data_IF_788424943854
#
_entry.id   IF_788424943854
#
_cell.length_a   1.000
_cell.length_b   1.000
_cell.length_c   1.000
_cell.angle_alpha   90.00
_cell.angle_beta   90.00
_cell.angle_gamma   90.00
#
_symmetry.space_group_name_H-M   'P 1'
#
loop_
_entity.id
_entity.type
_entity.pdbx_description
1 polymer ?
#
# COMPACT_ATOMS: atom_id res chain seq x y z
N UNK A 1 -18.66 25.90 -50.77
CA UNK A 1 -17.90 24.17 -50.54
C UNK A 1 -16.79 24.26 -50.14
N UNK A 2 -15.38 24.70 -49.96
CA UNK A 2 -14.50 24.91 -49.15
C UNK A 2 -14.61 25.52 -47.60
N UNK A 3 -15.17 26.43 -47.01
CA UNK A 3 -15.32 26.01 -45.74
C UNK A 3 -15.99 25.10 -44.86
N UNK A 4 -17.03 24.63 -45.41
CA UNK A 4 -17.57 23.40 -44.44
C UNK A 4 -16.84 22.73 -44.23
N UNK A 5 -15.43 22.04 -45.35
CA UNK A 5 -14.73 20.68 -44.98
C UNK A 5 -13.95 21.27 -43.70
N UNK A 6 -13.33 21.88 -43.69
CA UNK A 6 -12.40 23.32 -42.89
C UNK A 6 -13.34 22.83 -41.31
N UNK A 7 -14.32 23.55 -41.55
CA UNK A 7 -15.37 23.33 -40.25
C UNK A 7 -15.22 21.77 -39.35
N UNK A 8 -15.70 20.96 -40.10
CA UNK A 8 -15.65 19.40 -40.01
C UNK A 8 -13.69 18.91 -39.80
N UNK A 9 -13.41 19.32 -40.41
CA UNK A 9 -11.65 18.86 -39.72
C UNK A 9 -11.75 19.27 -38.55
N UNK A 10 -11.96 20.38 -37.83
CA UNK A 10 -11.38 21.42 -36.84
C UNK A 10 -12.49 20.24 -35.44
N UNK A 11 -13.86 19.96 -35.87
CA UNK A 11 -14.77 19.40 -34.66
C UNK A 11 -14.11 18.23 -34.57
N UNK A 12 -13.65 17.07 -35.71
CA UNK A 12 -13.33 16.02 -35.70
C UNK A 12 -12.33 15.91 -34.78
N UNK A 13 -10.66 16.87 -35.47
CA UNK A 13 -9.87 17.06 -34.72
C UNK A 13 -10.19 17.71 -32.91
N UNK A 14 -10.86 18.23 -32.33
CA UNK A 14 -12.04 18.51 -31.10
C UNK A 14 -12.09 17.63 -30.23
N UNK A 15 -12.58 16.79 -31.02
CA UNK A 15 -13.46 15.36 -30.59
C UNK A 15 -12.08 14.45 -30.02
N UNK A 16 -11.63 14.05 -30.94
CA UNK A 16 -10.14 13.02 -31.00
C UNK A 16 -8.98 13.82 -29.86
N UNK A 17 -9.31 15.46 -29.97
CA UNK A 17 -8.33 15.83 -28.31
C UNK A 17 -9.22 15.57 -27.13
N UNK A 18 -10.83 15.58 -26.84
CA UNK A 18 -11.20 15.35 -25.88
C UNK A 18 -11.43 14.50 -25.61
N UNK A 19 -10.95 12.98 -26.52
CA UNK A 19 -11.39 11.49 -25.93
C UNK A 19 -9.81 11.25 -25.63
N UNK A 20 -8.23 11.47 -25.83
CA UNK A 20 -7.34 11.39 -25.48
C UNK A 20 -7.18 12.10 -23.86
N UNK A 21 -7.74 13.37 -24.05
CA UNK A 21 -7.86 13.54 -22.17
C UNK A 21 -8.79 13.02 -21.34
N UNK A 22 -9.32 11.79 -21.94
CA UNK A 22 -10.73 10.78 -20.82
C UNK A 22 -9.75 9.80 -20.57
N UNK A 23 -8.50 9.64 -20.98
CA UNK A 23 -7.38 8.41 -20.49
C UNK A 23 -6.65 8.95 -19.33
N UNK A 24 -7.92 9.33 -18.45
CA UNK A 24 -7.84 9.51 -16.93
C UNK A 24 -7.15 8.23 -16.86
N UNK A 25 -6.22 8.28 -15.62
CA UNK A 25 -5.51 7.04 -14.82
C UNK A 25 -6.73 6.49 -14.07
N UNK A 26 -6.79 5.34 -14.67
CA UNK A 26 -7.63 4.45 -13.76
C UNK A 26 -7.04 4.54 -12.22
N UNK A 27 -8.14 5.34 -11.41
CA UNK A 27 -7.27 5.29 -10.43
C UNK A 27 -8.68 3.63 -9.94
N UNK A 28 -7.92 2.87 -9.26
CA UNK A 28 -8.42 1.39 -9.40
C UNK A 28 -8.67 1.45 -7.73
N UNK A 29 -9.67 2.49 -7.50
CA UNK A 29 -10.15 2.12 -5.97
C UNK A 29 -10.05 0.78 -5.46
N UNK A 30 -9.36 0.16 -4.74
CA UNK A 30 -9.10 -1.72 -4.07
C UNK A 30 -10.19 -1.28 -3.40
N UNK A 31 -11.23 -1.80 -4.04
CA UNK A 31 -12.55 -1.83 -3.28
C UNK A 31 -12.39 -3.23 -2.72
N UNK A 32 -12.21 -3.53 -1.18
CA UNK A 32 -12.19 -4.60 -0.33
C UNK A 32 -11.79 -3.95 1.31
N UNK A 33 -11.62 -5.03 2.39
CA UNK A 33 -10.99 -4.81 3.20
C UNK A 33 -9.22 -5.37 3.28
N UNK A 34 -9.01 -4.68 4.11
CA UNK A 34 -7.40 -4.66 3.98
C UNK A 34 -7.05 -5.16 5.18
N UNK A 35 -5.89 -6.04 5.52
CA UNK A 35 -5.54 -5.94 7.18
C UNK A 35 -4.06 -6.06 7.46
N UNK A 36 -4.14 -5.31 8.83
CA UNK A 36 -2.54 -5.12 8.57
C UNK A 36 -2.19 -6.24 9.92
N UNK A 37 -0.91 -7.04 9.47
CA UNK A 37 -1.29 -7.92 10.69
C UNK A 37 0.32 -7.53 11.57
N UNK A 38 0.45 -7.26 12.41
CA UNK A 38 1.60 -6.81 13.19
C UNK A 38 2.41 -7.93 13.78
N UNK A 39 3.59 -7.95 13.70
CA UNK A 39 4.54 -9.73 14.38
C UNK A 39 5.77 -9.63 14.58
N UNK A 40 5.24 -9.84 15.74
CA UNK A 40 7.21 -9.61 16.47
C UNK A 40 7.28 -11.49 16.24
N UNK A 41 8.60 -11.71 15.54
CA UNK A 41 9.62 -12.76 15.04
C UNK A 41 11.00 -12.71 16.04
N UNK A 42 11.18 -13.58 16.81
CA UNK A 42 12.78 -13.04 17.39
C UNK A 42 13.90 -13.70 16.76
N UNK A 43 14.97 -12.76 16.67
CA UNK A 43 16.28 -12.59 15.87
C UNK A 43 16.57 -13.97 15.27
N UNK A 44 16.51 -14.89 16.25
CA UNK A 44 17.41 -16.10 15.36
C UNK A 44 16.59 -17.07 14.85
N UNK A 45 15.01 -16.21 14.67
CA UNK A 45 14.06 -17.24 13.47
C UNK A 45 13.78 -16.89 12.63
N UNK A 46 14.28 -15.41 12.06
CA UNK A 46 13.96 -14.83 10.84
C UNK A 46 14.22 -15.35 10.32
N UNK A 47 15.20 -15.34 9.90
CA UNK A 47 15.79 -16.18 8.74
C UNK A 47 15.20 -17.43 8.05
N UNK A 48 14.58 -18.02 8.96
CA UNK A 48 13.43 -19.51 8.57
C UNK A 48 12.45 -19.35 8.30
N UNK A 49 12.05 -18.27 9.55
CA UNK A 49 10.35 -17.33 9.06
C UNK A 49 10.51 -16.57 8.05
N UNK A 50 11.13 -15.86 7.45
CA UNK A 50 11.15 -15.29 5.97
C UNK A 50 11.63 -16.55 4.96
N UNK A 51 12.79 -17.61 5.26
CA UNK A 51 12.08 -18.93 4.33
C UNK A 51 11.35 -19.42 4.11
N UNK A 52 10.33 -19.41 4.94
CA UNK A 52 9.35 -20.32 5.34
C UNK A 52 8.16 -19.59 4.33
N UNK A 53 7.81 -18.23 4.77
CA UNK A 53 7.00 -17.28 4.33
C UNK A 53 7.07 -17.21 2.60
N UNK A 54 8.07 -16.87 2.35
CA UNK A 54 8.98 -16.64 0.78
C UNK A 54 8.77 -18.18 -0.02
N UNK A 55 8.47 -19.07 0.56
CA UNK A 55 8.82 -20.60 -0.05
C UNK A 55 7.66 -20.82 -0.05
N UNK A 56 6.59 -20.80 0.61
CA UNK A 56 5.07 -21.90 1.10
C UNK A 56 4.01 -20.82 1.46
N UNK A 57 3.73 -19.88 1.78
CA UNK A 57 2.78 -18.81 2.72
C UNK A 57 2.95 -17.89 1.27
N UNK A 58 3.59 -17.45 0.16
CA UNK A 58 3.74 -16.46 -0.78
C UNK A 58 2.83 -17.63 -2.16
N UNK A 59 2.93 -18.63 -2.07
CA UNK A 59 2.35 -19.58 -3.44
C UNK A 59 0.90 -20.00 -2.74
N UNK A 60 0.48 -19.88 -1.05
CA UNK A 60 -0.94 -20.01 -0.92
C UNK A 60 -1.21 -18.80 -1.15
N UNK A 61 -0.40 -18.13 -0.87
CA UNK A 61 -1.27 -16.46 -0.90
C UNK A 61 -1.60 -16.31 -2.53
N UNK A 62 -0.31 -16.48 -3.53
CA UNK A 62 -0.91 -16.76 -5.17
C UNK A 62 -1.81 -17.57 -5.42
N UNK A 63 -2.33 -18.52 -4.88
CA UNK A 63 -3.14 -19.44 -5.24
C UNK A 63 -4.44 -18.75 -4.96
N UNK A 64 -4.35 -18.06 -3.46
CA UNK A 64 -6.19 -17.31 -3.10
C UNK A 64 -6.11 -16.24 -3.94
N UNK A 65 -5.44 -15.27 -4.60
CA UNK A 65 -5.26 -14.54 -5.68
C UNK A 65 -5.70 -14.92 -7.27
N UNK A 66 -5.07 -16.30 -7.31
CA UNK A 66 -5.48 -16.76 -8.46
C UNK A 66 -7.06 -16.71 -8.44
N UNK A 67 -7.38 -17.62 -7.05
CA UNK A 67 -9.20 -17.65 -6.96
C UNK A 67 -10.09 -16.40 -6.86
N UNK A 68 -9.38 -15.37 -6.85
CA UNK A 68 -10.28 -14.36 -6.31
C UNK A 68 -10.18 -13.86 -5.15
N UNK A 69 -10.11 -14.83 -3.38
CA UNK A 69 -10.20 -15.04 -2.73
C UNK A 69 -9.26 -13.84 -2.15
N UNK A 70 -8.11 -13.52 -2.92
CA UNK A 70 -7.37 -11.94 -2.58
C UNK A 70 -6.96 -11.32 -3.72
N UNK A 71 -6.82 -9.78 -3.38
CA UNK A 71 -6.39 -9.13 -4.10
C UNK A 71 -4.58 -8.71 -3.86
N UNK A 72 -4.60 -8.87 -2.91
CA UNK A 72 -3.18 -8.48 -2.57
C UNK A 72 -2.53 -9.52 -1.23
N UNK A 73 -1.19 -9.54 -1.46
CA UNK A 73 -0.66 -9.96 -0.21
C UNK A 73 0.53 -9.62 -0.19
N UNK A 74 1.31 -9.08 1.22
CA UNK A 74 2.46 -8.98 1.59
C UNK A 74 2.86 -8.99 2.68
N UNK A 75 4.36 -9.22 2.29
CA UNK A 75 5.29 -9.61 3.53
C UNK A 75 6.51 -8.19 3.45
N UNK A 76 6.23 -7.55 4.93
CA UNK A 76 7.26 -6.62 4.90
C UNK A 76 8.09 -6.97 6.46
N UNK A 77 9.52 -6.34 6.48
CA UNK A 77 10.22 -5.99 7.60
C UNK A 77 10.55 -4.93 7.91
N UNK A 78 10.45 -4.55 9.36
CA UNK A 78 10.54 -3.03 9.71
C UNK A 78 12.26 -2.95 9.53
N UNK A 79 12.41 -1.14 9.31
CA UNK A 79 13.83 -0.93 9.38
C UNK A 79 14.21 -0.75 10.58
N UNK A 80 15.45 -0.71 11.17
CA UNK A 80 15.24 0.18 12.07
C UNK A 80 14.48 0.09 13.92
N UNK A 81 14.55 0.13 14.57
CA UNK A 81 13.81 0.30 16.08
C UNK A 81 13.44 -1.58 16.35
N UNK A 82 14.05 -2.24 15.67
CA UNK A 82 13.84 -3.77 15.75
C UNK A 82 14.13 -4.56 16.96
N UNK A 83 15.11 -3.87 17.65
CA UNK A 83 15.44 -4.55 19.02
C UNK A 83 14.46 -3.99 20.31
N UNK A 84 13.44 -2.94 20.07
CA UNK A 84 12.67 -2.53 21.10
C UNK A 84 11.83 -3.85 21.52
N UNK A 85 12.07 -3.95 22.76
CA UNK A 85 11.41 -5.33 23.21
C UNK A 85 9.74 -5.20 23.26
N UNK A 86 9.05 -6.31 22.11
CA UNK A 86 7.95 -6.34 21.78
C UNK A 86 7.38 -5.46 20.72
N UNK A 87 8.46 -4.68 19.82
CA UNK A 87 8.01 -4.03 18.88
C UNK A 87 7.40 -5.03 17.65
N UNK A 88 6.70 -4.69 16.65
CA UNK A 88 6.29 -5.40 15.56
C UNK A 88 7.51 -5.26 14.91
N UNK A 89 8.05 -5.73 14.03
CA UNK A 89 9.41 -6.17 13.69
C UNK A 89 8.81 -6.93 12.10
N UNK A 90 7.68 -7.14 11.87
CA UNK A 90 7.07 -7.58 10.73
C UNK A 90 5.74 -7.03 10.44
N UNK A 91 5.36 -7.07 9.32
CA UNK A 91 3.82 -6.11 8.93
C UNK A 91 3.78 -7.17 7.44
N UNK A 92 2.28 -7.52 8.06
CA UNK A 92 1.80 -8.67 6.49
C UNK A 92 0.22 -7.55 6.57
N UNK A 93 0.45 -7.58 5.13
CA UNK A 93 -1.12 -7.05 4.31
C UNK A 93 -1.51 -8.13 3.33
N UNK A 94 -3.02 -8.00 3.79
CA UNK A 94 -3.98 -8.88 3.29
C UNK A 94 -5.13 -7.88 2.42
N UNK A 95 -5.51 -7.98 1.04
CA UNK A 95 -6.56 -7.24 0.77
C UNK A 95 -7.53 -8.11 0.71
N UNK A 96 -8.73 -8.46 0.71
CA UNK A 96 -10.16 -9.14 0.91
C UNK A 96 -10.94 -8.42 -0.25
N UNK A 97 -11.29 -8.54 -1.40
CA UNK A 97 -12.13 -7.91 -2.27
C UNK A 97 -13.76 -8.32 -1.39
N UNK A 98 -13.81 -9.98 -1.05
CA UNK A 98 -15.22 -9.64 -0.40
C UNK A 98 -14.54 -10.24 1.20
N UNK A 99 -14.44 -9.98 2.36
CA UNK A 99 -14.29 -9.89 3.72
C UNK A 99 -15.13 -11.33 4.46
N UNK A 100 -16.66 -11.30 3.73
CA UNK A 100 -17.86 -12.20 4.36
C UNK A 100 -17.62 -13.30 3.46
N UNK A 101 -16.92 -13.86 2.14
CA UNK A 101 -16.61 -14.73 1.40
C UNK A 101 -16.30 -15.57 2.07
N UNK A 102 -16.19 -16.89 1.71
CA UNK A 102 -15.73 -18.29 2.09
C UNK A 102 -14.10 -18.32 2.23
N UNK A 103 -13.78 -17.97 3.28
CA UNK A 103 -12.33 -18.16 3.65
C UNK A 103 -12.21 -19.47 3.97
N UNK A 104 -13.04 -20.43 4.16
CA UNK A 104 -12.22 -22.14 4.56
C UNK A 104 -11.45 -22.68 3.53
N UNK A 105 -9.85 -22.72 3.58
CA UNK A 105 -9.16 -23.40 3.19
C UNK A 105 -8.25 -22.59 2.95
N UNK A 106 -8.72 -20.88 2.82
CA UNK A 106 -7.57 -20.40 2.40
C UNK A 106 -5.91 -20.05 2.10
N UNK A 107 -5.99 -20.35 3.62
CA UNK A 107 -4.27 -20.75 4.22
C UNK A 107 -4.14 -22.13 4.67
N UNK A 108 -4.81 -23.15 3.50
CA UNK A 108 -4.04 -24.27 3.37
C UNK A 108 -3.14 -25.09 2.35
N UNK A 109 -2.09 -25.40 3.05
CA UNK A 109 -0.63 -25.37 2.37
C UNK A 109 -0.90 -26.82 1.67
N UNK A 110 -1.45 -27.41 2.43
CA UNK A 110 -1.16 -29.08 1.99
C UNK A 110 -1.78 -29.66 0.48
N UNK A 111 -2.72 -28.97 -0.05
CA UNK A 111 -2.93 -29.16 -1.68
C UNK A 111 -1.78 -28.51 -2.28
N UNK A 112 -0.69 -27.84 -2.03
CA UNK A 112 0.10 -27.29 -2.61
C UNK A 112 1.44 -28.38 -2.59
N UNK A 113 1.70 -28.66 -1.12
CA UNK A 113 2.57 -29.02 -0.98
C UNK A 113 2.88 -30.78 -0.52
N UNK A 114 1.99 -31.39 -1.01
CA UNK A 114 1.49 -33.06 -0.04
C UNK A 114 2.50 -33.74 0.21
N UNK A 115 3.75 -33.31 -0.08
CA UNK A 115 4.85 -34.15 0.06
C UNK A 115 5.73 -33.78 1.42
N UNK A 116 5.34 -32.50 2.20
CA UNK A 116 6.58 -31.35 2.58
C UNK A 116 5.52 -31.51 4.61
N UNK A 117 6.24 -32.34 5.15
CA UNK A 117 5.56 -32.25 6.92
C UNK A 117 5.19 -30.96 7.34
N UNK A 118 4.35 -30.69 8.13
CA UNK A 118 3.95 -29.25 8.24
C UNK A 118 4.50 -28.72 9.15
N UNK A 119 5.60 -29.46 10.06
CA UNK A 119 6.47 -28.49 10.47
C UNK A 119 7.65 -27.62 9.82
N UNK A 120 8.10 -28.04 8.85
CA UNK A 120 8.34 -27.43 7.78
C UNK A 120 7.99 -26.08 7.19
N UNK A 121 6.78 -26.07 7.43
CA UNK A 121 5.73 -24.74 6.37
C UNK A 121 5.13 -23.94 7.90
N UNK A 122 5.15 -24.55 8.41
CA UNK A 122 3.89 -23.48 9.98
C UNK A 122 5.26 -22.67 10.33
N UNK A 123 4.55 -21.52 10.31
CA UNK A 123 5.43 -20.17 10.70
C UNK A 123 4.78 -19.79 12.50
N UNK A 124 3.51 -20.22 12.53
CA UNK A 124 2.58 -19.96 13.71
C UNK A 124 3.58 -19.78 15.23
N UNK A 125 4.30 -20.82 14.93
CA UNK A 125 5.08 -20.89 16.62
C UNK A 125 6.28 -20.23 16.72
N UNK A 126 6.55 -19.57 15.49
CA UNK A 126 7.90 -18.81 14.82
C UNK A 126 7.65 -17.11 15.14
N UNK A 127 6.32 -16.80 15.39
CA UNK A 127 5.75 -15.34 15.64
C UNK A 127 4.83 -15.20 16.42
N UNK A 128 4.66 -13.76 17.15
CA UNK A 128 3.61 -13.52 17.87
C UNK A 128 2.94 -12.02 17.26
N UNK A 129 1.46 -12.71 17.01
CA UNK A 129 0.56 -11.35 16.56
C UNK A 129 0.32 -10.62 17.73
N UNK A 130 1.11 -8.81 17.62
CA UNK A 130 0.67 -7.54 18.49
C UNK A 130 -0.17 -6.92 18.25
N UNK A 131 -0.68 -7.29 16.99
CA UNK A 131 -2.01 -6.64 15.98
C UNK A 131 -2.54 -6.79 15.25
N UNK A 132 -4.08 -6.82 15.25
CA UNK A 132 -4.35 -7.02 13.79
C UNK A 132 -5.63 -5.36 13.52
N UNK A 133 -5.48 -5.23 12.58
CA UNK A 133 -6.39 -3.89 11.84
C UNK A 133 -7.05 -4.06 10.83
N UNK A 134 -8.28 -3.54 10.83
CA UNK A 134 -8.85 -3.75 9.46
C UNK A 134 -8.60 -2.40 8.59
N UNK A 135 -8.39 -2.09 7.76
CA UNK A 135 -8.56 -0.78 7.42
C UNK A 135 -9.60 -0.96 5.69
N UNK A 136 -10.07 0.49 5.20
CA UNK A 136 -10.34 0.53 3.71
C UNK A 136 -9.30 1.46 3.30
N UNK A 137 -8.82 0.97 2.23
CA UNK A 137 -8.17 0.99 1.29
C UNK A 137 -8.62 2.62 0.33
N UNK A 138 -8.32 4.02 0.60
CA UNK A 138 -9.04 5.02 -0.22
C UNK A 138 -7.88 5.59 -1.55
N UNK A 139 -6.89 5.60 -1.18
CA UNK A 139 -6.47 5.94 -2.80
C UNK A 139 -5.15 5.28 -2.87
N UNK A 140 -4.98 4.98 -3.99
CA UNK A 140 -3.54 4.83 -4.70
C UNK A 140 -3.20 5.41 -6.19
N UNK A 141 -1.58 5.62 -6.18
CA UNK A 141 -0.91 6.62 -7.04
C UNK A 141 0.49 5.95 -7.73
N UNK A 142 0.66 5.82 -8.78
CA UNK A 142 1.49 4.95 -9.35
C UNK A 142 2.15 6.01 -10.37
N UNK A 143 3.70 6.11 -10.32
CA UNK A 143 4.61 6.90 -11.22
C UNK A 143 4.26 6.13 -12.55
N UNK A 144 4.11 6.42 -13.73
CA UNK A 144 4.17 6.00 -14.76
C UNK A 144 5.30 5.01 -15.26
N UNK A 145 5.21 3.81 -15.72
CA UNK A 145 5.59 2.84 -16.22
C UNK A 145 6.49 2.46 -15.04
N UNK A 146 6.10 2.12 -13.61
CA UNK A 146 6.58 1.70 -12.39
C UNK A 146 5.83 0.17 -12.52
N UNK A 147 6.60 -0.66 -12.46
CA UNK A 147 5.83 -2.21 -11.97
C UNK A 147 5.83 -2.07 -10.54
N UNK A 148 4.95 -2.57 -9.87
CA UNK A 148 4.75 -2.21 -8.40
C UNK A 148 5.25 -3.38 -7.27
N UNK A 149 5.72 -4.71 -8.64
CA UNK A 149 6.02 -6.04 -7.99
C UNK A 149 7.61 -5.40 -8.01
N UNK A 150 8.41 -4.97 -9.15
CA UNK A 150 9.87 -5.03 -9.09
C UNK A 150 10.25 -3.82 -8.48
N UNK A 151 9.55 -2.65 -9.01
CA UNK A 151 9.97 -1.16 -8.70
C UNK A 151 10.28 -0.99 -7.47
N UNK A 152 9.53 -0.86 -6.50
CA UNK A 152 9.56 -0.73 -4.83
C UNK A 152 10.25 -1.63 -4.20
N UNK A 153 10.64 -1.27 -3.12
CA UNK A 153 11.83 -2.24 -2.27
C UNK A 153 11.54 -1.84 -0.94
N UNK A 154 10.93 -0.55 -0.53
CA UNK A 154 10.85 0.10 1.04
C UNK A 154 9.49 0.48 1.14
N UNK A 155 9.05 0.93 2.08
CA UNK A 155 7.81 1.65 2.52
C UNK A 155 8.26 2.42 3.48
N UNK A 156 7.65 3.77 3.31
CA UNK A 156 7.68 4.32 4.36
C UNK A 156 6.13 4.20 4.93
N UNK A 157 5.77 3.73 6.35
CA UNK A 157 4.52 4.01 6.70
C UNK A 157 4.41 4.97 7.67
N UNK A 158 2.98 6.21 7.11
CA UNK A 158 3.09 6.88 8.14
C UNK A 158 1.48 6.55 8.75
N UNK A 159 1.45 6.84 10.31
CA UNK A 159 0.37 6.39 10.89
C UNK A 159 0.22 7.49 11.62
N UNK A 160 -1.41 8.06 11.17
CA UNK A 160 -1.61 9.38 11.73
C UNK A 160 -2.83 9.00 12.12
N UNK A 161 -3.56 10.13 13.79
CA UNK A 161 -4.39 9.99 14.61
C UNK A 161 -5.19 11.49 14.23
N UNK A 162 -6.39 11.20 13.38
CA UNK A 162 -6.90 12.33 12.72
C UNK A 162 -7.70 12.77 13.99
N UNK A 163 -8.61 14.33 14.73
CA UNK A 163 -9.57 14.04 14.89
C UNK A 163 -10.57 13.96 13.91
N UNK A 164 -10.64 13.96 12.81
CA UNK A 164 -11.70 13.52 11.81
C UNK A 164 -10.87 12.82 10.34
N UNK A 165 -10.93 11.47 10.38
CA UNK A 165 -10.11 10.72 9.85
C UNK A 165 -10.88 10.67 8.17
N UNK A 166 -12.05 11.12 8.45
CA UNK A 166 -12.75 10.97 7.31
C UNK A 166 -12.55 12.12 6.40
N UNK A 167 -12.24 13.08 6.91
CA UNK A 167 -11.85 14.86 6.63
C UNK A 167 -10.40 14.63 5.97
N UNK A 168 -9.78 13.76 7.15
CA UNK A 168 -8.48 13.44 6.51
C UNK A 168 -7.69 12.90 4.91
N UNK A 169 -8.52 11.63 4.72
CA UNK A 169 -8.48 10.80 4.02
C UNK A 169 -9.29 11.78 2.61
N UNK A 170 -9.94 12.28 2.91
CA UNK A 170 -10.84 13.26 1.61
C UNK A 170 -9.50 14.06 0.92
N UNK A 171 -9.10 14.53 2.23
CA UNK A 171 -8.06 16.28 2.09
C UNK A 171 -7.14 15.31 1.18
N UNK A 172 -6.52 13.97 2.07
CA UNK A 172 -5.29 13.52 1.11
C UNK A 172 -5.72 12.48 -0.07
N UNK A 173 -6.55 11.95 -0.58
CA UNK A 173 -7.37 11.62 -1.63
C UNK A 173 -7.64 13.02 -2.82
N UNK A 174 -8.07 14.19 -2.86
CA UNK A 174 -8.51 14.81 -3.58
C UNK A 174 -7.48 16.02 -3.49
N UNK A 175 -6.53 16.51 -2.79
CA UNK A 175 -5.35 17.79 -2.69
C UNK A 175 -3.35 16.61 -2.45
N UNK A 176 -3.45 15.83 -1.84
CA UNK A 176 -2.36 15.29 -2.06
C UNK A 176 -2.29 14.01 -2.67
N UNK A 177 -3.04 13.79 -3.02
CA UNK A 177 -3.00 11.69 -4.36
C UNK A 177 -2.39 12.91 -5.36
N UNK A 178 -3.74 13.38 -6.25
CA UNK A 178 -2.81 14.64 -7.21
C UNK A 178 -1.80 14.89 -7.65
N UNK A 179 -1.68 15.51 -6.76
CA UNK A 179 -0.17 16.26 -5.99
C UNK A 179 1.34 15.36 -6.25
N UNK A 180 1.17 14.20 -5.56
CA UNK A 180 1.82 13.06 -5.52
C UNK A 180 2.26 12.31 -6.75
N UNK A 181 0.95 12.56 -7.90
CA UNK A 181 0.60 11.44 -8.94
C UNK A 181 1.58 12.09 -9.92
N UNK A 182 1.44 13.98 -10.07
CA UNK A 182 1.68 14.76 -10.72
C UNK A 182 3.73 15.05 -10.36
N UNK A 183 4.02 15.14 -9.41
CA UNK A 183 5.15 15.06 -9.15
C UNK A 183 6.34 13.60 -9.52
N UNK A 184 5.09 12.43 -9.37
CA UNK A 184 5.84 11.37 -10.02
C UNK A 184 6.35 10.98 -11.17
N UNK A 185 5.23 11.13 -11.91
CA UNK A 185 5.47 11.61 -13.52
C UNK A 185 6.30 12.56 -14.06
N UNK A 186 6.45 14.16 -12.96
CA UNK A 186 7.78 15.12 -13.70
C UNK A 186 8.74 14.36 -13.07
N UNK A 187 8.93 13.47 -12.41
CA UNK A 187 10.14 12.95 -11.35
C UNK A 187 10.75 14.01 -10.58
N UNK A 188 9.72 14.85 -9.79
CA UNK A 188 9.78 15.86 -8.64
C UNK A 188 10.36 15.26 -7.39
N UNK A 189 10.59 13.68 -7.05
CA UNK A 189 11.00 12.93 -6.14
C UNK A 189 11.06 11.58 -6.64
N UNK A 190 11.85 10.88 -5.82
CA UNK A 190 12.19 9.43 -6.14
C UNK A 190 11.26 8.16 -6.04
N UNK A 191 9.86 9.08 -5.17
CA UNK A 191 8.77 7.92 -5.35
C UNK A 191 8.27 7.56 -6.52
N UNK A 192 7.61 6.05 -6.11
CA UNK A 192 7.32 5.29 -7.14
C UNK A 192 5.78 4.87 -7.36
N UNK A 193 5.39 4.86 -5.79
CA UNK A 193 3.88 4.98 -5.38
C UNK A 193 3.57 5.64 -4.18
N UNK A 194 2.17 6.07 -3.94
CA UNK A 194 1.81 6.48 -2.90
C UNK A 194 0.39 5.93 -2.40
N UNK A 195 0.03 5.49 -1.52
CA UNK A 195 -1.53 5.15 -1.05
C UNK A 195 -2.14 5.55 0.44
N UNK A 196 -3.18 5.89 0.66
CA UNK A 196 -3.56 6.24 1.85
C UNK A 196 -5.13 4.93 2.22
N UNK A 197 -5.47 5.19 3.60
CA UNK A 197 -6.22 4.02 4.35
C UNK A 197 -6.94 4.48 5.61
N UNK A 198 -8.02 4.19 5.62
CA UNK A 198 -8.96 4.71 6.84
C UNK A 198 -8.46 3.51 7.56
N UNK A 199 -8.36 2.98 9.15
CA UNK A 199 -8.61 2.33 9.83
C UNK A 199 -10.37 2.14 10.41
N UNK A 200 -10.54 1.34 10.54
CA UNK A 200 -12.19 0.54 10.39
C UNK A 200 -11.80 -0.31 11.52
N UNK A 201 -11.66 -0.83 12.38
CA UNK A 201 -10.85 -1.69 13.68
C UNK A 201 -9.84 -2.13 14.17
N UNK A 202 -9.39 -2.11 14.95
CA UNK A 202 -9.96 -1.04 16.27
C UNK A 202 -9.69 -0.05 16.24
N UNK A 203 -10.93 0.75 16.54
CA UNK A 203 -11.01 2.27 16.61
C UNK A 203 -11.21 3.09 18.00
N UNK A 204 -10.53 4.15 18.34
CA UNK A 204 -10.67 4.60 19.47
C UNK A 204 -10.09 4.28 20.87
N UNK A 205 -9.77 4.74 22.18
CA UNK A 205 -9.29 4.06 23.17
C UNK A 205 -7.50 4.00 22.82
N UNK A 206 -6.86 3.21 23.28
CA UNK A 206 -5.70 3.67 23.24
C UNK A 206 -4.70 2.85 21.79
N UNK A 207 -5.64 3.08 20.69
CA UNK A 207 -4.97 2.96 19.02
C UNK A 207 -4.31 5.22 19.04
N UNK A 208 -3.29 4.43 18.28
CA UNK A 208 -2.28 5.58 18.18
C UNK A 208 -2.32 5.82 16.75
N UNK A 209 -3.47 5.39 16.40
CA UNK A 209 -3.44 6.14 14.44
C UNK A 209 -4.94 5.24 14.44
N UNK A 210 -5.54 6.14 13.32
CA UNK A 210 -7.11 5.80 12.62
C UNK A 210 -6.55 6.08 11.03
N UNK A 211 -5.86 6.89 10.89
CA UNK A 211 -5.51 6.83 9.20
C UNK A 211 -3.83 6.37 8.63
N UNK A 212 -3.84 5.73 7.84
CA UNK A 212 -2.28 5.52 7.06
C UNK A 212 -2.35 5.86 5.91
N UNK A 213 -1.37 6.89 5.62
CA UNK A 213 -0.59 6.77 4.12
C UNK A 213 0.93 5.74 4.06
N UNK A 214 1.00 5.88 3.19
CA UNK A 214 2.11 5.23 2.69
C UNK A 214 2.78 5.29 1.24
N UNK A 215 4.36 5.72 1.01
CA UNK A 215 5.23 5.67 0.76
C UNK A 215 5.88 4.24 -0.28
N UNK A 216 6.26 4.64 -1.14
CA UNK A 216 6.75 3.86 -2.40
C UNK A 216 8.36 3.92 -2.88
N UNK A 217 9.23 3.22 -2.43
CA UNK A 217 10.31 3.97 -2.60
C UNK A 217 11.31 2.40 -3.44
N UNK A 218 12.57 2.56 -4.67
CA UNK A 218 13.45 1.33 -4.62
C UNK A 218 14.47 1.40 -3.97
N UNK A 219 14.83 2.28 -3.09
CA UNK A 219 16.08 2.16 -2.65
C UNK A 219 16.25 2.65 -1.19
N UNK A 220 16.75 1.91 -0.18
CA UNK A 220 16.72 2.65 1.38
C UNK A 220 17.03 4.11 1.64
N UNK A 221 17.80 4.81 1.02
CA UNK A 221 18.65 5.74 0.60
C UNK A 221 17.34 7.06 0.44
N UNK A 222 16.54 6.51 -0.65
CA UNK A 222 15.65 7.43 -1.22
C UNK A 222 13.99 7.39 0.01
N UNK A 223 13.99 5.87 0.58
CA UNK A 223 13.07 5.68 1.57
C UNK A 223 13.23 6.67 2.73
N UNK A 224 14.32 6.83 3.36
CA UNK A 224 14.75 6.94 4.58
C UNK A 224 15.01 8.69 4.31
N UNK A 225 15.36 9.93 3.14
CA UNK A 225 15.98 11.29 2.76
C UNK A 225 14.10 11.36 2.41
N UNK A 226 14.02 10.82 1.65
CA UNK A 226 12.07 11.26 0.66
C UNK A 226 12.97 12.39 -0.08
N UNK A 227 13.31 12.54 -0.73
CA UNK A 227 14.14 13.71 -1.60
C UNK A 227 13.02 14.23 -2.84
N UNK A 228 12.89 15.77 -2.47
CA UNK A 228 12.28 16.42 -3.29
C UNK A 228 12.97 17.29 -4.40
N UNK A 229 13.09 17.65 -5.76
CA UNK A 229 13.70 18.66 -6.31
C UNK A 229 13.23 20.02 -5.54
N UNK A 230 14.29 20.91 -5.40
CA UNK A 230 14.13 22.54 -4.69
C UNK A 230 13.22 23.34 -5.26
N UNK A 231 12.53 23.03 -6.31
CA UNK A 231 11.58 23.89 -7.29
C UNK A 231 10.26 23.31 -6.90
N UNK A 232 10.04 21.87 -6.29
CA UNK A 232 8.78 21.70 -5.66
C UNK A 232 7.81 22.61 -4.90
N UNK A 233 6.61 22.69 -5.60
CA UNK A 233 5.96 23.31 -5.07
C UNK A 233 4.24 22.65 -4.79
N UNK A 234 4.44 23.02 -3.46
CA UNK A 234 3.73 21.87 -2.44
C UNK A 234 2.40 22.15 -2.15
N UNK A 235 1.57 21.28 -1.99
CA UNK A 235 -0.29 21.92 -2.07
C UNK A 235 -0.28 22.22 -0.70
N UNK A 236 0.17 23.56 0.04
CA UNK A 236 -0.06 24.06 1.61
C UNK A 236 -0.79 24.61 1.72
N UNK A 237 -2.78 24.39 1.06
CA UNK A 237 -3.63 25.15 1.84
C UNK A 237 -4.37 23.09 2.03
N UNK A 238 -3.80 22.30 1.66
CA UNK A 238 -4.13 20.81 1.79
C UNK A 238 -3.26 20.33 2.95
N UNK A 239 -2.00 20.72 3.08
CA UNK A 239 -1.07 20.40 4.52
C UNK A 239 -1.99 21.25 5.71
N UNK A 240 -1.92 22.19 5.45
CA UNK A 240 -2.48 23.52 6.58
C UNK A 240 -3.79 22.78 7.10
N UNK A 241 -4.82 22.26 6.15
CA UNK A 241 -6.24 21.47 6.01
C UNK A 241 -6.16 20.43 6.79
N UNK A 242 -4.86 19.24 6.85
CA UNK A 242 -4.32 17.99 6.96
C UNK A 242 -3.92 18.52 8.85
N UNK A 243 -2.99 19.54 8.88
CA UNK A 243 -2.75 19.87 10.13
C UNK A 243 -3.20 20.16 11.50
N UNK A 244 -4.56 20.67 10.93
CA UNK A 244 -5.24 21.09 11.55
C UNK A 244 -6.34 20.34 12.27
N UNK A 245 -6.70 19.21 11.80
CA UNK A 245 -7.14 17.82 12.03
C UNK A 245 -6.54 17.25 12.75
N UNK A 246 -4.81 16.78 12.79
CA UNK A 246 -3.90 16.27 12.91
C UNK A 246 -3.40 16.30 14.99
N UNK A 247 -4.04 15.26 15.41
CA UNK A 247 -4.14 15.34 16.56
C UNK A 247 -2.43 15.30 17.25
N UNK A 248 -1.23 15.02 16.60
CA UNK A 248 0.29 14.86 16.90
C UNK A 248 0.77 14.60 14.85
N UNK A 249 2.04 14.90 15.48
CA UNK A 249 2.61 14.20 14.09
C UNK A 249 2.77 12.26 13.45
N UNK A 250 2.63 12.46 12.54
CA UNK A 250 2.58 11.17 12.16
C UNK A 250 3.85 10.36 12.70
N UNK A 251 3.49 8.92 13.01
CA UNK A 251 4.66 8.29 13.75
C UNK A 251 5.09 7.23 12.10
N UNK A 252 6.30 7.52 12.14
CA UNK A 252 6.73 6.74 10.69
C UNK A 252 7.51 5.60 11.00
N UNK A 253 7.44 4.77 10.01
CA UNK A 253 8.11 3.44 10.14
C UNK A 253 8.13 3.60 8.14
N UNK A 254 9.74 2.76 8.58
CA UNK A 254 10.40 2.30 7.10
C UNK A 254 10.13 0.48 7.00
N UNK A 255 9.60 0.23 6.19
CA UNK A 255 9.97 -0.98 6.07
C UNK A 255 10.55 -1.18 4.67
N UNK A 256 11.04 -2.69 4.67
CA UNK A 256 11.82 -3.36 3.41
C UNK A 256 10.90 -4.28 2.72
N UNK A 257 10.27 -4.23 1.91
CA UNK A 257 9.48 -5.43 1.12
C UNK A 257 10.24 -6.97 1.41
N UNK A 258 9.91 -7.84 1.51
CA UNK A 258 10.62 -9.09 1.61
C UNK A 258 9.58 -9.69 0.41
N UNK A 259 8.10 -9.75 0.76
CA UNK A 259 7.78 -10.76 -0.78
C UNK A 259 6.48 -10.09 -1.09
N UNK A 260 6.04 -9.56 -2.07
CA UNK A 260 4.49 -9.23 -2.40
C UNK A 260 3.71 -10.12 -3.68
N UNK A 261 2.66 -10.37 -3.84
CA UNK A 261 1.82 -11.17 -4.73
C UNK A 261 0.49 -10.31 -4.79
N UNK A 262 0.63 -10.28 -6.04
CA UNK A 262 -0.58 -9.62 -6.93
C UNK A 262 -1.57 -10.03 -7.95
N UNK A 263 -2.38 -9.71 -7.99
CA UNK A 263 -2.71 -10.28 -9.10
C UNK A 263 -2.35 -9.09 -10.39
N UNK A 264 -1.95 -9.55 -11.60
CA UNK A 264 -1.28 -8.79 -12.66
C UNK A 264 -2.43 -8.34 -13.36
#
# INVERSE_FOLDING_TARGET
MKKESYFRKLLLSAIILMALCLAGSATTTAQGITTYQYRYVAPDKQAEFIRRETTYWSKVAQRAIDKGSLTFWGLFQKIGGVDIPNSPNFLFVNTYPDIDGDMSGLWDPTKLFPGVAADKINTYGMSTELMNVFLHDEGWQQGAGVDPVKDFQYVVMNYHNSTNPTQFIATEKNQWGPFIQASMDNKLTDQKGWGSAIVLSPIGGKMMFNCVSFDLYSTLNAALMQPWKPDTKFPMEGLDSLQKISINSPMTFVYRVVKVVSKN
#
